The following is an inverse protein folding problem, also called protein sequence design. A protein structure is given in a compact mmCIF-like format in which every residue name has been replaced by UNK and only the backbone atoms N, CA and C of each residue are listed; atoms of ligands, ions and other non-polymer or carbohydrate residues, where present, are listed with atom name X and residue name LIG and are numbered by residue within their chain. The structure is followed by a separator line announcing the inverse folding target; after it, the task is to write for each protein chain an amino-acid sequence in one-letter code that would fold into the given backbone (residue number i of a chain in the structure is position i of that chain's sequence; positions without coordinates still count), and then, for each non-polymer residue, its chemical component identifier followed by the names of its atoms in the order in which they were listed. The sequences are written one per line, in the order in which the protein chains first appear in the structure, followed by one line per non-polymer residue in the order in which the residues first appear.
data_IF_307713086205
#
_entry.id   IF_307713086205
#
_cell.length_a   1.000
_cell.length_b   1.000
_cell.length_c   1.000
_cell.angle_alpha   90.00
_cell.angle_beta   90.00
_cell.angle_gamma   90.00
#
_symmetry.space_group_name_H-M   'P 1'
#
loop_
_entity.id
_entity.type
_entity.pdbx_description
1 polymer ?
#
# COMPACT_ATOMS: atom_id res chain seq x y z
N UNK A 1 -36.76 11.66 -19.34
CA UNK A 1 -35.89 10.90 -17.94
C UNK A 1 -35.30 9.60 -18.53
N UNK A 2 -34.00 10.00 -18.86
CA UNK A 2 -33.44 8.60 -19.53
C UNK A 2 -32.07 8.60 -18.54
N UNK A 3 -31.90 7.65 -17.78
CA UNK A 3 -30.65 7.43 -17.54
C UNK A 3 -29.95 6.76 -18.53
N UNK A 4 -28.25 7.77 -18.39
CA UNK A 4 -27.09 7.00 -19.30
C UNK A 4 -26.13 6.23 -18.25
N UNK A 5 -25.28 5.98 -18.98
CA UNK A 5 -24.96 4.45 -17.56
C UNK A 5 -23.23 5.10 -17.14
N UNK A 6 -23.35 3.88 -15.76
CA UNK A 6 -21.69 3.97 -15.10
C UNK A 6 -20.84 4.06 -15.91
N UNK A 7 -19.95 5.23 -15.96
CA UNK A 7 -18.66 5.77 -16.18
C UNK A 7 -17.85 4.45 -15.00
N UNK A 8 -17.04 3.34 -16.24
CA UNK A 8 -16.01 2.05 -15.97
C UNK A 8 -14.84 2.85 -14.86
N UNK A 9 -14.83 2.57 -13.97
CA UNK A 9 -13.61 2.73 -13.22
C UNK A 9 -12.46 1.53 -13.75
N UNK A 10 -11.54 1.79 -14.65
CA UNK A 10 -10.55 1.35 -15.22
C UNK A 10 -9.30 1.72 -14.37
N UNK A 11 -8.35 0.68 -13.11
CA UNK A 11 -6.77 1.63 -12.91
C UNK A 11 -5.99 1.04 -14.03
N UNK A 12 -5.87 2.03 -15.40
CA UNK A 12 -4.80 1.77 -16.01
C UNK A 12 -3.52 2.70 -15.08
N UNK A 13 -2.66 2.40 -14.93
CA UNK A 13 -1.22 2.75 -14.46
C UNK A 13 -0.53 1.74 -15.28
N UNK A 14 0.21 2.88 -16.25
CA UNK A 14 0.70 2.49 -17.46
C UNK A 14 2.07 1.65 -17.35
N UNK A 15 1.95 0.66 -18.56
CA UNK A 15 3.39 -0.13 -18.49
C UNK A 15 4.88 0.97 -18.93
N UNK A 16 4.39 2.67 -18.99
CA UNK A 16 5.35 3.49 -19.23
C UNK A 16 5.85 4.09 -18.13
N UNK A 17 5.35 4.37 -16.71
CA UNK A 17 5.82 4.61 -15.36
C UNK A 17 6.60 3.24 -14.51
N UNK A 18 5.76 1.89 -14.74
CA UNK A 18 6.84 1.32 -14.52
C UNK A 18 8.08 0.72 -15.29
N UNK A 19 8.52 1.27 -16.61
CA UNK A 19 9.64 1.09 -17.60
C UNK A 19 10.83 2.72 -16.98
N UNK A 20 10.55 3.16 -16.63
CA UNK A 20 11.34 4.38 -15.97
C UNK A 20 11.58 3.95 -14.94
N UNK A 21 11.11 3.91 -14.12
CA UNK A 21 11.60 3.09 -12.49
C UNK A 21 12.48 2.16 -12.73
N UNK A 22 12.23 0.92 -13.76
CA UNK A 22 12.81 -0.14 -14.15
C UNK A 22 13.94 0.19 -14.36
N UNK A 23 14.58 1.26 -15.22
CA UNK A 23 16.02 1.72 -15.86
C UNK A 23 16.72 2.92 -15.17
N UNK A 24 15.67 2.62 -13.53
CA UNK A 24 17.02 3.18 -13.09
C UNK A 24 17.67 2.67 -11.53
N UNK A 25 16.97 0.97 -11.57
CA UNK A 25 17.15 -0.19 -10.58
C UNK A 25 18.80 -0.63 -11.04
N UNK A 26 19.72 0.07 -11.04
CA UNK A 26 21.01 -0.42 -11.16
C UNK A 26 21.54 0.25 -9.39
N UNK A 27 21.05 -1.00 -8.72
CA UNK A 27 22.00 -1.77 -7.47
C UNK A 27 22.04 -1.28 -6.50
N UNK A 28 21.34 -0.61 -5.72
CA UNK A 28 21.03 -0.43 -3.98
C UNK A 28 19.60 -1.17 -3.39
N UNK A 29 18.09 -1.84 -4.42
CA UNK A 29 17.20 -1.41 -3.97
C UNK A 29 16.99 -2.64 -4.82
N UNK A 30 16.23 -4.35 -4.11
CA UNK A 30 15.41 -5.64 -4.58
C UNK A 30 14.11 -5.48 -4.62
N UNK A 31 13.36 -5.96 -5.33
CA UNK A 31 12.21 -5.71 -5.29
C UNK A 31 11.31 -7.30 -5.68
N UNK A 32 10.93 -8.13 -5.00
CA UNK A 32 10.27 -9.53 -4.83
C UNK A 32 9.03 -9.24 -4.40
N UNK A 33 8.02 -10.04 -5.15
CA UNK A 33 6.96 -10.46 -5.81
C UNK A 33 6.55 -11.80 -5.24
N UNK A 34 5.37 -12.02 -4.06
CA UNK A 34 5.40 -13.35 -3.43
C UNK A 34 4.02 -13.35 -3.74
N UNK A 35 3.18 -14.77 -4.06
CA UNK A 35 2.15 -15.27 -4.41
C UNK A 35 1.76 -14.81 -5.93
N UNK A 36 0.73 -15.23 -6.30
CA UNK A 36 0.23 -14.78 -7.59
C UNK A 36 -0.20 -13.53 -7.86
N UNK A 37 -0.35 -12.61 -6.86
CA UNK A 37 -0.91 -11.43 -7.64
C UNK A 37 0.37 -10.37 -7.04
N UNK A 38 0.96 -10.84 -5.99
CA UNK A 38 2.50 -10.50 -6.31
C UNK A 38 3.42 -10.55 -7.20
N UNK A 39 3.64 -11.48 -7.41
CA UNK A 39 4.57 -11.86 -8.78
C UNK A 39 4.17 -11.12 -10.17
N UNK A 40 2.56 -10.62 -10.24
CA UNK A 40 2.04 -10.27 -11.32
C UNK A 40 2.09 -8.91 -11.06
N UNK A 41 2.69 -8.23 -9.71
CA UNK A 41 2.63 -6.85 -9.52
C UNK A 41 3.82 -6.05 -10.42
N UNK A 42 5.42 -7.51 -9.60
CA UNK A 42 6.48 -6.89 -10.29
C UNK A 42 7.30 -7.59 -10.94
N UNK A 43 6.24 -8.54 -11.91
CA UNK A 43 6.22 -8.85 -13.55
C UNK A 43 6.08 -7.66 -14.21
N UNK A 44 5.01 -6.77 -13.80
CA UNK A 44 4.74 -5.63 -14.86
C UNK A 44 6.25 -4.44 -14.49
N UNK A 45 6.89 -4.65 -13.31
CA UNK A 45 8.19 -3.45 -13.26
C UNK A 45 9.35 -4.33 -13.53
N UNK A 46 9.13 -5.22 -14.19
CA UNK A 46 10.49 -6.25 -14.98
C UNK A 46 11.21 -5.88 -16.66
N UNK A 47 11.03 -4.68 -16.95
CA UNK A 47 12.23 -4.54 -17.45
C UNK A 47 13.31 -4.96 -16.82
N UNK A 48 13.94 -6.34 -17.00
CA UNK A 48 15.26 -6.93 -17.02
C UNK A 48 15.42 -7.10 -15.47
N UNK A 49 14.50 -6.96 -14.36
CA UNK A 49 15.39 -7.54 -13.03
C UNK A 49 14.62 -9.01 -13.01
N UNK A 50 15.35 -10.10 -12.51
CA UNK A 50 15.67 -11.62 -12.75
C UNK A 50 14.36 -12.16 -11.33
N UNK A 51 13.75 -12.69 -12.00
CA UNK A 51 12.39 -13.43 -11.19
C UNK A 51 13.69 -14.45 -10.39
N UNK A 52 13.10 -14.72 -8.74
CA UNK A 52 13.81 -15.62 -8.06
C UNK A 52 13.31 -17.03 -8.35
N UNK A 53 13.48 -17.82 -9.85
CA UNK A 53 12.97 -19.28 -9.46
C UNK A 53 14.33 -20.31 -9.08
N UNK A 54 14.13 -19.96 -7.58
CA UNK A 54 15.09 -21.11 -6.94
C UNK A 54 16.74 -21.26 -6.67
N UNK A 55 17.05 -21.20 -5.65
CA UNK A 55 18.79 -20.94 -5.11
C UNK A 55 19.31 -21.91 -6.09
N UNK A 56 19.81 -21.13 -7.36
CA UNK A 56 21.50 -21.54 -7.93
C UNK A 56 21.63 -20.42 -8.23
N UNK A 57 22.32 -19.78 -7.76
CA UNK A 57 23.61 -19.36 -8.32
C UNK A 57 24.29 -17.95 -7.32
N UNK A 58 25.22 -18.55 -6.37
CA UNK A 58 26.08 -17.39 -5.41
C UNK A 58 27.35 -16.90 -6.24
N UNK A 59 27.19 -15.94 -6.79
CA UNK A 59 28.23 -14.50 -7.39
C UNK A 59 27.90 -13.14 -7.36
N UNK A 60 27.24 -12.62 -7.27
CA UNK A 60 27.55 -11.19 -7.11
C UNK A 60 27.20 -10.94 -5.78
N UNK A 61 28.15 -10.39 -4.56
CA UNK A 61 27.61 -9.36 -3.45
C UNK A 61 27.18 -8.18 -4.10
N UNK A 62 25.88 -7.58 -4.40
CA UNK A 62 24.87 -6.14 -4.56
C UNK A 62 24.96 -6.00 -3.02
N UNK A 63 25.09 -4.73 -3.41
CA UNK A 63 25.17 -4.43 -2.01
C UNK A 63 23.84 -3.48 -1.47
N UNK A 64 22.76 -4.43 -1.66
CA UNK A 64 21.57 -4.16 -1.01
C UNK A 64 21.39 -3.60 0.10
N UNK A 65 20.96 -1.94 0.07
CA UNK A 65 20.49 -1.61 0.82
C UNK A 65 19.00 -1.72 1.57
N UNK A 66 18.11 -1.83 0.69
CA UNK A 66 16.54 -2.47 0.92
C UNK A 66 16.00 -3.51 0.27
N UNK A 67 15.15 -4.26 0.41
CA UNK A 67 14.30 -5.16 -0.04
C UNK A 67 13.11 -4.56 0.33
N UNK A 68 12.22 -4.20 -1.03
CA UNK A 68 10.87 -3.99 -1.33
C UNK A 68 10.66 -5.72 -1.93
N UNK A 69 9.08 -6.32 -0.66
CA UNK A 69 8.52 -7.34 -0.73
C UNK A 69 7.20 -7.08 -1.11
N UNK A 70 6.49 -7.57 -2.47
CA UNK A 70 5.00 -7.00 -2.63
C UNK A 70 4.57 -8.36 -2.42
N UNK A 71 3.09 -8.25 -2.01
CA UNK A 71 2.36 -9.64 -1.60
C UNK A 71 0.77 -9.04 -1.22
N UNK A 72 -0.10 -10.06 -1.19
CA UNK A 72 -1.04 -9.39 -1.38
C UNK A 72 -1.88 -10.30 -0.61
N UNK A 73 -2.55 -9.94 0.73
CA UNK A 73 -3.26 -10.86 1.87
C UNK A 73 -4.15 -12.08 1.48
N UNK A 74 -4.68 -11.68 0.39
CA UNK A 74 -5.65 -13.13 -0.42
C UNK A 74 -4.45 -13.74 -0.35
N UNK A 75 -3.09 -13.86 -0.50
CA UNK A 75 -2.49 -14.85 -1.33
C UNK A 75 -1.64 -15.29 0.02
N UNK A 76 -1.28 -15.02 1.32
CA UNK A 76 -0.91 -14.99 2.59
C UNK A 76 -2.08 -16.04 3.52
N UNK A 77 -3.54 -15.30 3.24
CA UNK A 77 -4.46 -15.43 3.75
C UNK A 77 -4.71 -17.11 4.52
N UNK A 78 -5.53 -17.70 5.45
CA UNK A 78 -5.86 -18.67 6.22
C UNK A 78 -7.04 -18.75 6.14
N UNK A 79 -7.83 -20.14 6.11
CA UNK A 79 -8.86 -20.23 5.01
C UNK A 79 -10.38 -19.47 6.24
N UNK A 80 -11.18 -19.13 5.45
CA UNK A 80 -12.56 -19.31 5.95
C UNK A 80 -13.39 -17.61 6.33
N UNK A 81 -14.25 -17.50 4.72
CA UNK A 81 -15.59 -16.95 5.41
C UNK A 81 -16.75 -17.34 4.53
N UNK A 82 -16.07 -18.25 3.31
CA UNK A 82 -17.13 -19.47 2.89
C UNK A 82 -17.50 -20.23 3.46
N UNK A 83 -18.78 -20.33 4.29
CA UNK A 83 -19.25 -21.28 4.83
C UNK A 83 -19.59 -22.71 4.51
N UNK A 84 -18.94 -23.17 3.80
CA UNK A 84 -18.95 -24.53 3.05
C UNK A 84 -17.75 -24.72 3.27
N UNK A 85 -16.74 -25.55 3.90
CA UNK A 85 -15.83 -26.48 4.51
C UNK A 85 -15.21 -26.62 5.58
N UNK A 86 -15.95 -26.99 6.58
CA UNK A 86 -15.40 -27.78 7.90
C UNK A 86 -14.15 -28.47 7.56
N UNK A 87 -12.93 -28.51 8.31
CA UNK A 87 -12.01 -28.96 7.92
C UNK A 87 -11.18 -28.95 7.00
N UNK A 88 -9.72 -28.44 7.44
CA UNK A 88 -8.62 -28.15 6.58
C UNK A 88 -7.40 -27.52 7.06
N UNK A 89 -6.29 -28.12 6.30
CA UNK A 89 -4.96 -27.42 7.57
C UNK A 89 -4.96 -25.83 6.34
N UNK A 90 -3.77 -25.15 6.34
CA UNK A 90 -3.90 -24.31 5.48
C UNK A 90 -3.28 -24.48 3.81
N UNK A 91 -4.17 -24.24 2.97
CA UNK A 91 -3.83 -24.09 1.34
C UNK A 91 -1.88 -24.39 1.31
N UNK A 92 -1.48 -25.57 0.94
CA UNK A 92 -0.20 -25.45 0.62
C UNK A 92 0.37 -23.96 0.51
N UNK A 93 -0.56 -22.91 -0.86
CA UNK A 93 0.04 -22.30 -2.01
C UNK A 93 -0.20 -20.88 -0.53
N UNK A 94 -0.37 -20.55 0.30
CA UNK A 94 -0.26 -19.68 1.25
C UNK A 94 0.44 -20.04 2.20
N UNK A 95 0.83 -21.12 2.63
CA UNK A 95 2.01 -21.49 3.28
C UNK A 95 2.98 -21.54 2.60
N UNK A 96 3.08 -21.60 1.23
CA UNK A 96 4.68 -21.45 0.45
C UNK A 96 5.00 -19.87 0.35
N UNK A 97 4.20 -19.33 -0.03
CA UNK A 97 3.76 -17.53 -0.29
C UNK A 97 4.66 -16.88 1.04
N UNK A 98 3.78 -17.41 2.15
CA UNK A 98 4.81 -16.85 3.61
C UNK A 98 5.99 -17.31 3.75
N UNK A 99 6.51 -18.23 3.54
CA UNK A 99 7.82 -18.96 3.59
C UNK A 99 8.88 -18.63 2.80
N UNK A 100 8.15 -18.14 1.50
CA UNK A 100 9.09 -17.12 0.09
C UNK A 100 8.99 -15.74 1.01
N UNK A 101 8.41 -14.71 1.59
CA UNK A 101 8.44 -13.86 2.32
C UNK A 101 9.62 -13.76 3.55
N UNK A 102 9.30 -14.50 3.93
CA UNK A 102 10.12 -15.31 5.12
C UNK A 102 11.69 -15.18 4.78
N UNK A 103 11.91 -15.99 3.79
CA UNK A 103 12.98 -16.11 2.95
C UNK A 103 13.67 -15.07 2.15
N UNK A 104 13.14 -13.60 1.75
CA UNK A 104 13.54 -12.86 1.07
C UNK A 104 13.42 -11.65 2.24
N UNK A 105 13.21 -11.78 3.19
CA UNK A 105 12.96 -10.65 4.08
C UNK A 105 14.76 -10.87 4.81
N UNK A 106 14.58 -12.54 5.82
CA UNK A 106 15.59 -13.07 6.32
C UNK A 106 17.41 -13.39 5.97
N UNK A 107 17.54 -12.42 4.42
CA UNK A 107 18.68 -12.99 3.81
C UNK A 107 19.54 -12.15 3.56
N UNK A 108 19.62 -10.62 3.91
CA UNK A 108 20.57 -9.62 4.02
C UNK A 108 20.41 -8.59 5.08
N UNK A 109 21.20 -8.09 5.20
CA UNK A 109 21.54 -7.16 6.21
C UNK A 109 20.66 -5.86 5.80
N UNK A 110 19.96 -5.66 4.91
CA UNK A 110 18.95 -4.35 4.30
C UNK A 110 17.77 -4.86 5.00
N UNK A 111 17.15 -3.28 4.76
CA UNK A 111 15.83 -3.08 6.04
C UNK A 111 14.76 -3.79 4.83
N UNK A 112 13.65 -4.40 5.47
CA UNK A 112 12.65 -4.99 4.13
C UNK A 112 11.59 -4.87 4.80
N UNK A 113 11.00 -3.86 3.57
CA UNK A 113 9.63 -3.50 3.36
C UNK A 113 8.37 -4.33 2.83
N UNK A 114 7.34 -4.89 3.11
CA UNK A 114 6.57 -5.54 2.59
C UNK A 114 5.20 -4.62 2.74
N UNK A 115 4.99 -4.38 1.00
CA UNK A 115 4.18 -3.67 0.46
C UNK A 115 2.88 -4.59 0.34
N UNK A 116 1.64 -4.17 1.10
CA UNK A 116 0.40 -5.70 1.11
C UNK A 116 -0.60 -4.79 0.36
N UNK A 117 -1.02 -5.61 -0.43
CA UNK A 117 -2.10 -5.59 -1.30
C UNK A 117 -3.57 -5.61 -0.17
N UNK A 118 -4.54 -4.51 0.32
CA UNK A 118 -5.17 -5.00 1.11
C UNK A 118 -6.93 -4.90 0.33
N UNK A 119 -7.72 -6.22 0.49
CA UNK A 119 -9.12 -6.56 -0.17
C UNK A 119 -9.87 -5.55 0.27
N UNK A 120 -11.05 -5.25 0.03
CA UNK A 120 -12.08 -4.18 0.09
C UNK A 120 -12.77 -4.96 0.92
N UNK A 121 -12.45 -6.18 1.15
CA UNK A 121 -13.60 -7.19 2.17
C UNK A 121 -12.53 -7.82 3.43
N UNK A 122 -12.04 -6.95 4.21
CA UNK A 122 -10.75 -7.32 4.97
C UNK A 122 -11.77 -8.25 6.17
N UNK A 123 -10.93 -9.46 6.54
CA UNK A 123 -11.86 -10.28 7.13
C UNK A 123 -10.60 -10.40 8.66
N UNK A 124 -10.82 -11.66 9.37
CA UNK A 124 -9.85 -11.97 10.59
C UNK A 124 -8.70 -12.41 10.29
N UNK A 125 -8.81 -13.09 9.08
CA UNK A 125 -7.76 -13.97 8.19
C UNK A 125 -6.79 -13.13 7.54
N UNK A 126 -6.91 -12.09 7.06
CA UNK A 126 -6.18 -10.82 6.74
C UNK A 126 -5.51 -10.43 7.59
N UNK A 127 -6.08 -9.53 8.56
CA UNK A 127 -5.93 -9.43 9.52
C UNK A 127 -4.60 -10.18 10.38
N UNK A 128 -5.29 -11.50 10.62
CA UNK A 128 -3.89 -12.09 10.89
C UNK A 128 -2.76 -12.58 10.44
N UNK A 129 -2.89 -11.95 9.01
CA UNK A 129 -1.88 -11.86 7.80
C UNK A 129 -1.27 -11.44 8.36
N UNK A 130 -1.36 -9.84 8.00
CA UNK A 130 -0.59 -8.28 8.28
C UNK A 130 0.09 -9.20 9.86
N UNK A 131 -0.85 -9.30 10.77
CA UNK A 131 0.18 -9.20 12.15
C UNK A 131 1.41 -10.45 12.10
N UNK A 132 1.08 -11.33 11.11
CA UNK A 132 2.14 -12.56 10.64
C UNK A 132 3.30 -11.64 9.69
N UNK A 133 3.22 -10.95 9.17
CA UNK A 133 4.02 -10.12 8.34
C UNK A 133 4.51 -9.02 9.21
N UNK A 134 4.40 -8.34 9.90
CA UNK A 134 5.00 -7.86 10.95
C UNK A 134 5.72 -8.21 11.68
N UNK A 135 5.69 -9.29 11.77
CA UNK A 135 6.07 -9.98 13.21
C UNK A 135 7.45 -10.72 11.91
N UNK A 136 7.63 -10.23 10.64
CA UNK A 136 8.70 -11.34 9.94
C UNK A 136 9.47 -9.95 9.31
N UNK A 137 8.92 -8.83 8.92
CA UNK A 137 9.73 -8.03 7.77
C UNK A 137 10.11 -6.48 9.16
N UNK A 138 10.66 -5.08 8.68
CA UNK A 138 11.06 -4.19 9.36
C UNK A 138 10.14 -3.41 9.45
N UNK A 139 9.36 -3.13 8.15
CA UNK A 139 8.13 -2.51 7.83
C UNK A 139 6.51 -3.17 7.02
N UNK A 140 5.29 -2.82 7.17
CA UNK A 140 4.63 -3.28 6.80
C UNK A 140 3.78 -1.82 6.13
N UNK A 141 3.77 -1.72 5.03
CA UNK A 141 3.13 -0.68 4.20
C UNK A 141 1.66 -1.31 3.11
N UNK A 142 0.53 -1.09 3.76
CA UNK A 142 -0.35 -1.42 3.32
C UNK A 142 -1.13 -0.92 2.33
N UNK A 143 -1.61 -1.20 1.44
CA UNK A 143 -2.27 -0.60 -0.10
C UNK A 143 -3.28 -1.00 -0.25
N UNK A 144 -4.11 -0.21 -0.60
CA UNK A 144 -5.63 -0.86 -1.34
C UNK A 144 -5.36 -1.63 -2.63
N UNK A 145 -6.19 -2.81 -2.59
CA UNK A 145 -6.35 -3.73 -3.17
C UNK A 145 -6.38 -3.24 -5.10
N UNK A 146 -5.50 -3.93 -5.69
CA UNK A 146 -5.33 -3.07 -7.23
C UNK A 146 -4.18 -2.70 -7.81
N UNK A 147 -3.83 -1.83 -6.30
CA UNK A 147 -2.97 -0.75 -6.55
C UNK A 147 -1.38 -1.46 -6.14
N UNK A 148 -1.16 -2.48 -5.91
CA UNK A 148 0.25 -3.22 -5.52
C UNK A 148 1.21 -2.70 -6.54
N UNK A 149 1.05 -2.60 -7.73
CA UNK A 149 2.05 -2.52 -8.59
C UNK A 149 2.91 -0.87 -8.54
N UNK A 150 1.75 -0.33 -8.27
CA UNK A 150 1.54 1.10 -8.51
C UNK A 150 2.30 1.57 -7.39
N UNK A 151 1.87 1.26 -6.26
CA UNK A 151 2.39 1.25 -4.70
C UNK A 151 4.10 0.55 -4.62
N UNK A 152 5.15 -0.15 -5.35
CA UNK A 152 5.88 -0.41 -5.47
C UNK A 152 6.66 0.83 -6.23
N UNK A 153 5.88 0.34 -7.39
CA UNK A 153 7.06 1.53 -8.32
C UNK A 153 7.23 3.19 -7.36
N UNK A 154 5.62 3.64 -6.86
CA UNK A 154 5.98 5.09 -6.45
C UNK A 154 6.74 4.79 -4.93
N UNK A 155 6.76 3.69 -4.68
CA UNK A 155 7.70 3.65 -3.10
C UNK A 155 9.43 3.92 -3.53
N UNK A 156 9.81 3.09 -4.77
CA UNK A 156 10.98 2.59 -5.56
C UNK A 156 11.42 4.63 -5.76
N UNK A 157 10.53 4.79 -6.80
CA UNK A 157 10.78 6.55 -7.08
C UNK A 157 10.83 7.26 -6.05
N UNK A 158 10.06 7.17 -4.84
CA UNK A 158 10.47 8.23 -3.59
C UNK A 158 12.09 7.70 -3.51
N UNK A 159 12.65 6.72 -3.43
CA UNK A 159 13.76 6.53 -2.75
C UNK A 159 14.80 6.67 -4.25
N UNK A 160 14.58 6.25 -4.99
CA UNK A 160 15.70 6.63 -6.58
C UNK A 160 15.65 8.20 -7.35
N UNK A 161 14.79 8.67 -7.39
CA UNK A 161 14.17 9.93 -7.72
C UNK A 161 14.98 10.93 -7.77
N UNK A 162 15.94 11.59 -8.44
CA UNK A 162 16.37 12.92 -7.61
C UNK A 162 15.25 14.10 -7.46
N UNK A 163 15.39 14.32 -6.83
CA UNK A 163 14.20 15.78 -6.16
C UNK A 163 15.00 17.08 -6.24
N UNK A 164 14.23 18.13 -5.98
CA UNK A 164 14.91 19.47 -5.71
C UNK A 164 14.77 19.73 -4.25
N UNK A 165 14.01 18.96 -3.58
CA UNK A 165 14.31 18.23 -2.29
C UNK A 165 14.25 17.12 -2.48
N UNK A 166 15.17 16.23 -2.36
CA UNK A 166 15.52 14.81 -2.11
C UNK A 166 15.10 14.47 -1.27
N UNK A 167 14.31 13.27 -1.07
CA UNK A 167 13.94 12.40 0.17
C UNK A 167 15.30 11.10 -0.03
N UNK A 168 14.90 10.49 0.86
CA UNK A 168 16.02 9.18 1.16
C UNK A 168 15.86 7.71 1.55
N UNK A 169 16.46 6.53 1.39
CA UNK A 169 15.91 5.44 2.00
C UNK A 169 15.95 5.51 3.73
N UNK A 170 16.78 6.26 4.27
CA UNK A 170 17.01 6.39 5.55
C UNK A 170 15.68 7.07 6.10
N UNK A 171 15.03 8.35 5.73
CA UNK A 171 14.05 9.10 5.92
C UNK A 171 12.95 8.14 6.10
N UNK A 172 12.83 7.01 4.64
CA UNK A 172 11.98 6.00 4.93
C UNK A 172 11.88 5.38 6.27
N UNK A 173 12.97 4.78 6.04
CA UNK A 173 13.39 3.71 7.53
C UNK A 173 13.20 4.45 9.04
N UNK A 174 13.38 6.06 8.57
CA UNK A 174 12.95 6.92 9.97
C UNK A 174 11.51 6.84 10.04
N UNK A 175 10.59 7.06 9.39
CA UNK A 175 9.55 7.14 9.43
C UNK A 175 8.76 5.86 9.78
N UNK A 176 9.13 4.55 9.26
CA UNK A 176 8.46 3.50 9.17
C UNK A 176 8.84 2.70 10.79
N UNK A 177 10.05 2.71 11.13
CA UNK A 177 10.62 1.96 12.15
C UNK A 177 10.27 2.10 13.24
N UNK A 178 9.77 3.10 13.93
CA UNK A 178 8.65 3.56 15.13
C UNK A 178 7.73 2.42 15.28
N UNK A 179 6.86 2.56 14.26
CA UNK A 179 5.87 1.85 14.30
C UNK A 179 5.41 0.29 13.95
N UNK A 180 6.67 0.15 12.48
CA UNK A 180 6.60 -0.99 11.91
C UNK A 180 5.90 -1.21 11.15
N UNK A 181 4.58 -0.37 10.47
CA UNK A 181 3.36 0.00 9.71
C UNK A 181 3.05 1.48 9.53
N UNK A 182 3.00 1.02 7.81
CA UNK A 182 2.33 2.63 7.21
C UNK A 182 1.29 2.30 6.46
N UNK A 183 0.78 3.45 5.70
CA UNK A 183 -0.31 3.17 4.47
C UNK A 183 0.56 4.28 3.08
N UNK A 184 0.52 3.85 2.04
CA UNK A 184 0.73 4.26 1.01
C UNK A 184 -0.12 4.74 -0.02
N UNK A 185 -0.06 5.98 -0.37
CA UNK A 185 -1.24 6.37 -1.47
C UNK A 185 -0.50 7.44 -2.21
N UNK A 186 -1.18 7.73 -3.68
CA UNK A 186 -0.55 9.06 -4.71
C UNK A 186 -1.76 9.02 -5.31
N UNK A 187 -1.94 10.48 -5.70
CA UNK A 187 -3.33 11.07 -6.30
C UNK A 187 -2.32 12.49 -7.34
N UNK A 188 -3.34 12.56 -8.56
CA UNK A 188 -2.98 13.39 -9.36
C UNK A 188 -3.99 14.58 -9.48
N UNK A 189 -3.92 15.84 -9.79
CA UNK A 189 -4.33 16.85 -10.02
C UNK A 189 -4.01 17.67 -11.18
N UNK A 190 -4.79 18.66 -11.93
CA UNK A 190 -4.28 19.86 -12.59
C UNK A 190 -3.42 21.02 -11.51
N UNK A 191 -2.28 21.52 -11.89
CA UNK A 191 -1.32 22.57 -11.66
C UNK A 191 -2.41 23.99 -11.74
N UNK A 192 -3.62 23.90 -11.70
CA UNK A 192 -4.03 25.43 -11.71
C UNK A 192 -4.72 25.11 -10.60
N UNK A 193 -5.08 23.10 -9.78
CA UNK A 193 -6.05 23.37 -8.58
C UNK A 193 -5.33 22.13 -7.61
N UNK A 194 -3.72 22.32 -7.53
CA UNK A 194 -3.05 21.55 -7.28
C UNK A 194 -3.77 20.73 -5.47
N UNK A 195 -4.58 21.31 -4.77
CA UNK A 195 -5.18 20.67 -3.93
C UNK A 195 -5.73 19.50 -3.95
N UNK A 196 -6.30 19.74 -5.46
CA UNK A 196 -7.12 18.28 -5.33
C UNK A 196 -6.28 17.14 -5.68
N UNK A 197 -4.97 17.38 -5.97
CA UNK A 197 -4.10 16.02 -6.24
C UNK A 197 -3.96 15.24 -4.30
N UNK A 198 -3.91 16.61 -3.59
CA UNK A 198 -4.01 15.61 -2.11
C UNK A 198 -5.15 15.11 -1.60
N UNK A 199 -5.98 15.68 -2.18
CA UNK A 199 -7.55 15.18 -1.63
C UNK A 199 -7.11 14.02 -2.84
N UNK A 200 -7.30 13.79 -3.29
CA UNK A 200 -7.06 12.36 -4.24
C UNK A 200 -6.07 11.80 -3.81
N UNK A 201 -4.58 11.73 -3.21
CA UNK A 201 -4.04 10.59 -2.18
C UNK A 201 -4.66 10.67 -1.49
N UNK A 202 -5.57 11.39 -0.47
CA UNK A 202 -5.85 11.01 0.68
C UNK A 202 -7.33 9.62 0.64
N UNK A 203 -7.44 10.55 -0.62
CA UNK A 203 -8.87 9.25 -1.03
C UNK A 203 -8.30 8.14 -1.38
N UNK A 204 -7.21 8.10 -1.67
CA UNK A 204 -6.33 7.13 -2.16
C UNK A 204 -6.16 5.57 -0.81
N UNK A 205 -5.61 6.23 0.31
CA UNK A 205 -6.14 5.70 1.25
C UNK A 205 -6.94 4.34 1.56
N UNK A 206 -6.66 3.26 2.11
CA UNK A 206 -7.33 2.19 2.49
C UNK A 206 -8.57 2.84 3.44
N UNK A 207 -9.61 2.21 3.04
CA UNK A 207 -10.72 2.75 3.56
C UNK A 207 -10.80 2.02 5.05
N UNK A 208 -11.62 3.07 5.94
CA UNK A 208 -11.60 2.53 7.47
C UNK A 208 -10.31 2.53 8.26
N UNK A 209 -9.29 3.49 7.33
CA UNK A 209 -8.16 3.74 8.39
C UNK A 209 -7.96 5.03 8.26
N UNK A 210 -7.63 5.41 9.92
CA UNK A 210 -7.92 7.41 10.70
C UNK A 210 -6.56 7.59 10.34
N UNK A 211 -6.86 8.38 8.96
CA UNK A 211 -5.29 9.35 8.74
C UNK A 211 -4.74 10.13 9.94
N UNK A 212 -5.95 10.89 10.95
CA UNK A 212 -6.41 11.89 11.72
C UNK A 212 -5.11 10.89 12.45
N UNK A 213 -4.93 9.63 13.16
CA UNK A 213 -4.05 9.00 13.83
C UNK A 213 -2.50 8.91 13.54
N UNK A 214 -2.31 9.18 12.01
CA UNK A 214 -0.60 8.92 11.96
C UNK A 214 0.08 9.66 12.20
N UNK A 215 1.13 9.20 12.68
CA UNK A 215 2.46 9.42 13.95
C UNK A 215 3.49 10.39 12.79
N UNK A 216 3.34 10.03 11.55
CA UNK A 216 4.34 10.41 10.73
C UNK A 216 3.90 10.28 9.71
N UNK A 217 4.18 11.09 8.83
CA UNK A 217 4.27 11.41 7.13
C UNK A 217 5.61 12.11 6.39
N UNK A 218 5.73 11.14 5.38
CA UNK A 218 6.24 11.34 4.50
C UNK A 218 5.52 12.01 3.15
N UNK A 219 5.20 13.43 2.80
CA UNK A 219 5.03 13.75 1.48
C UNK A 219 5.86 14.32 0.80
N UNK A 220 5.91 13.60 -0.82
CA UNK A 220 6.18 13.88 -2.01
C UNK A 220 5.42 14.47 -2.83
N UNK A 221 5.95 16.02 -3.46
CA UNK A 221 5.56 16.72 -4.28
C UNK A 221 6.33 16.54 -5.69
N UNK A 222 5.49 15.77 -7.07
CA UNK A 222 5.82 15.86 -7.89
C UNK A 222 4.61 17.05 -8.86
N UNK A 223 6.12 17.50 -9.69
CA UNK A 223 5.11 18.29 -10.93
C UNK A 223 6.15 19.20 -11.62
N UNK A 224 5.38 20.19 -12.53
CA UNK A 224 6.11 20.92 -13.40
C UNK A 224 7.91 21.52 -13.57
N UNK A 225 8.30 21.46 -14.21
CA UNK A 225 9.32 22.71 -13.37
C UNK A 225 9.14 23.96 -12.96
N UNK A 226 7.87 24.55 -13.39
CA UNK A 226 7.23 25.67 -13.05
C UNK A 226 6.65 25.79 -11.65
N UNK A 227 6.65 24.45 -10.93
CA UNK A 227 6.24 24.42 -9.92
C UNK A 227 6.96 24.87 -8.47
N UNK A 228 6.72 25.96 -8.19
CA UNK A 228 7.68 26.76 -6.90
C UNK A 228 7.75 25.73 -5.83
N UNK A 229 8.80 25.61 -5.02
CA UNK A 229 8.74 25.32 -3.72
C UNK A 229 8.12 25.90 -2.57
N UNK A 230 7.34 27.07 -2.84
CA UNK A 230 6.55 27.43 -1.51
C UNK A 230 5.14 26.76 -2.06
N UNK A 231 4.68 26.28 -3.39
CA UNK A 231 3.65 25.91 -4.05
C UNK A 231 3.03 24.49 -3.60
N UNK A 232 4.70 23.90 -3.60
CA UNK A 232 4.62 22.52 -2.97
C UNK A 232 4.39 22.30 -1.45
N UNK A 233 5.29 23.49 -0.47
CA UNK A 233 4.94 23.67 1.20
C UNK A 233 3.49 23.50 1.22
N UNK A 234 2.80 24.72 0.48
CA UNK A 234 1.36 24.92 0.62
C UNK A 234 0.53 23.82 0.45
N UNK A 235 0.77 22.51 -0.37
CA UNK A 235 0.50 21.10 -0.33
C UNK A 235 0.81 20.19 1.09
N UNK A 236 1.40 20.78 1.34
CA UNK A 236 2.30 19.94 2.35
C UNK A 236 1.48 20.39 4.05
N UNK A 237 1.17 22.03 3.93
CA UNK A 237 0.44 21.94 4.39
C UNK A 237 -1.07 21.58 4.87
N UNK A 238 -1.84 21.62 3.40
CA UNK A 238 -3.17 20.73 3.07
C UNK A 238 -3.01 19.39 4.27
N UNK A 239 -1.84 18.11 3.90
CA UNK A 239 -1.94 17.41 4.53
C UNK A 239 -1.35 17.25 6.19
N UNK A 240 -0.71 18.24 6.35
CA UNK A 240 -0.56 18.63 7.71
C UNK A 240 -2.02 19.06 8.87
N UNK A 241 -2.57 19.65 7.93
CA UNK A 241 -4.02 20.05 9.09
C UNK A 241 -5.20 18.57 8.67
N UNK A 242 -4.74 17.44 8.10
CA UNK A 242 -5.57 16.65 8.55
C UNK A 242 -5.03 15.20 8.83
N UNK A 243 -3.65 15.18 9.48
CA UNK A 243 -2.35 14.62 10.05
C UNK A 243 -2.82 14.70 11.77
N UNK A 244 -2.01 14.38 12.74
CA UNK A 244 -1.70 14.35 13.91
C UNK A 244 -1.47 15.40 14.12
N UNK A 245 -1.37 16.70 15.07
CA UNK A 245 -0.63 17.78 14.85
C UNK A 245 0.74 17.72 15.36
N UNK A 246 1.31 16.76 16.04
CA UNK A 246 2.71 16.23 16.64
C UNK A 246 3.29 15.46 15.79
N UNK A 247 2.47 14.99 14.72
CA UNK A 247 3.09 14.10 13.67
C UNK A 247 4.56 14.79 12.92
N UNK A 248 5.61 13.58 12.52
CA UNK A 248 6.71 13.77 12.06
C UNK A 248 6.61 14.04 10.88
N UNK A 249 6.37 15.27 10.35
CA UNK A 249 6.30 15.42 8.79
C UNK A 249 7.63 15.42 7.88
N UNK A 250 8.19 14.66 6.90
CA UNK A 250 8.82 14.27 6.13
C UNK A 250 8.69 15.16 5.27
N UNK A 251 9.12 15.83 3.63
CA UNK A 251 8.35 16.25 2.60
C UNK A 251 9.66 16.58 1.93
N UNK A 252 9.17 15.94 0.76
CA UNK A 252 10.06 16.35 -0.57
C UNK A 252 9.60 17.31 -1.99
N UNK A 253 10.15 17.07 -3.14
CA UNK A 253 9.87 17.33 -4.05
C UNK A 253 10.83 17.45 -5.06
N UNK A 254 10.46 16.71 -6.71
CA UNK A 254 10.79 16.29 -7.41
C UNK A 254 10.02 17.16 -9.05
N UNK A 255 11.08 16.94 -10.16
CA UNK A 255 10.34 17.25 -11.17
C UNK A 255 10.02 15.80 -12.02
N UNK A 256 8.61 16.48 -12.38
CA UNK A 256 8.48 15.01 -13.83
C UNK A 256 8.38 15.81 -14.59
N UNK A 257 9.43 15.58 -15.17
CA UNK A 257 9.21 16.00 -16.75
C UNK A 257 7.74 15.42 -18.20
N UNK A 258 7.55 14.03 -17.16
CA UNK A 258 6.41 13.68 -18.04
C UNK A 258 5.07 14.26 -18.02
N UNK A 259 4.89 14.79 -17.05
CA UNK A 259 4.06 15.80 -16.45
C UNK A 259 3.73 17.65 -17.74
N UNK A 260 4.59 17.60 -18.15
CA UNK A 260 5.17 18.50 -19.01
C UNK A 260 4.32 17.88 -20.68
N UNK A 261 4.05 16.71 -20.53
CA UNK A 261 3.79 15.82 -21.88
C UNK A 261 2.23 16.27 -22.50
N UNK A 262 1.65 17.16 -22.62
CA UNK A 262 0.95 17.95 -23.88
C UNK A 262 1.34 19.01 -24.40
N UNK A 263 2.82 19.31 -24.70
CA UNK A 263 3.20 19.83 -26.01
C UNK A 263 2.41 19.91 -27.08
N UNK A 264 0.86 19.87 -26.97
CA UNK A 264 -0.29 20.76 -27.59
C UNK A 264 -0.20 22.34 -27.75
N UNK A 265 -0.16 23.08 -28.06
CA UNK A 265 -0.37 24.26 -28.73
C UNK A 265 -1.72 24.16 -28.40
N UNK A 266 -2.20 24.84 -27.14
CA UNK A 266 -3.27 24.59 -26.40
C UNK A 266 -3.72 23.70 -25.31
N UNK A 267 -3.46 22.86 -24.98
CA UNK A 267 -3.39 22.09 -23.81
C UNK A 267 -2.76 22.54 -22.79
N UNK A 268 -3.95 23.78 -21.97
CA UNK A 268 -2.91 24.63 -20.42
C UNK A 268 -3.20 24.26 -19.42
N UNK A 269 -3.23 22.65 -18.77
CA UNK A 269 -2.78 22.41 -17.64
C UNK A 269 -1.90 21.37 -17.23
N UNK A 270 -0.42 22.39 -16.78
CA UNK A 270 0.24 20.95 -15.92
C UNK A 270 -0.46 19.89 -15.29
N UNK A 271 0.22 18.88 -14.61
CA UNK A 271 -0.52 18.36 -13.79
C UNK A 271 0.44 18.74 -12.46
N UNK A 272 0.08 17.79 -11.22
CA UNK A 272 0.85 17.84 -10.12
C UNK A 272 0.57 15.99 -9.34
N UNK A 273 1.19 15.59 -9.04
CA UNK A 273 1.41 14.28 -8.62
C UNK A 273 2.10 14.26 -6.73
N UNK A 274 0.97 14.27 -5.87
CA UNK A 274 1.25 14.02 -4.36
C UNK A 274 1.40 12.41 -4.24
N UNK A 275 2.69 11.90 -3.40
CA UNK A 275 3.11 10.91 -2.72
C UNK A 275 2.55 11.14 -1.17
N UNK A 276 1.79 10.35 -0.86
CA UNK A 276 1.99 10.16 0.48
C UNK A 276 1.83 8.82 0.87
N UNK A 277 3.05 8.76 1.86
CA UNK A 277 3.51 7.42 3.09
C UNK A 277 2.98 7.80 4.66
N UNK A 278 2.10 7.29 4.96
CA UNK A 278 1.94 7.39 6.34
C UNK A 278 2.04 6.37 7.44
N UNK A 279 2.90 6.58 8.69
CA UNK A 279 3.04 5.89 9.34
C UNK A 279 2.80 5.74 10.78
N UNK A 280 1.95 5.03 11.52
CA UNK A 280 1.60 4.83 13.18
C UNK A 280 -0.02 5.06 12.93
N UNK A 281 -0.41 4.16 11.64
CA UNK A 281 -1.57 3.66 11.07
C UNK A 281 -1.99 2.49 11.80
N UNK A 282 -3.10 2.34 12.23
CA UNK A 282 -3.68 0.95 12.19
C UNK A 282 -4.26 0.38 11.24
N UNK A 283 -3.95 -0.78 11.16
CA UNK A 283 -4.91 -1.90 9.60
C UNK A 283 -6.78 -1.61 10.37
N UNK A 284 -7.20 -1.51 9.11
CA UNK A 284 -9.20 -1.32 9.45
C UNK A 284 -9.56 -2.59 9.94
N UNK A 285 -10.14 -2.42 10.98
CA UNK A 285 -11.02 -3.16 11.82
C UNK A 285 -11.60 -4.20 10.84
N UNK A 286 -10.97 -5.42 10.85
CA UNK A 286 -11.42 -6.72 10.43
C UNK A 286 -13.28 -6.79 10.24
N UNK A 287 -14.11 -6.96 9.68
CA UNK A 287 -15.57 -7.19 9.64
C UNK A 287 -15.42 -9.05 9.69
N UNK A 288 -16.08 -8.63 10.93
CA UNK A 288 -16.68 -10.32 11.58
C UNK A 288 -18.46 -10.90 10.53
N UNK A 289 -17.97 -12.55 10.73
CA UNK A 289 -19.18 -12.55 10.07
C UNK A 289 -19.76 -13.99 11.01
N UNK A 290 -21.07 -14.69 10.85
CA UNK A 290 -21.30 -15.61 11.89
C UNK A 290 -20.66 -16.96 11.62
N UNK A 291 -20.10 -17.32 12.71
CA UNK A 291 -19.10 -18.53 13.38
C UNK A 291 -17.84 -18.13 13.64
N UNK A 292 -17.38 -17.00 13.50
CA UNK A 292 -16.21 -16.09 13.38
C UNK A 292 -15.58 -16.12 15.40
N UNK A 293 -14.88 -16.00 15.64
CA UNK A 293 -14.23 -15.95 17.01
C UNK A 293 -14.64 -14.60 17.62
N UNK A 294 -15.32 -14.33 19.03
CA UNK A 294 -15.72 -13.27 19.60
C UNK A 294 -14.49 -12.77 20.47
N UNK A 295 -14.27 -11.24 19.56
CA UNK A 295 -12.80 -10.56 20.28
C UNK A 295 -13.10 -10.70 22.21
N UNK A 296 -13.88 -10.71 22.48
CA UNK A 296 -14.31 -10.67 23.94
C UNK A 296 -13.73 -11.73 24.79
N UNK A 297 -14.17 -13.24 24.28
CA UNK A 297 -14.25 -14.17 25.08
C UNK A 297 -13.82 -15.41 24.49
N UNK A 298 -13.20 -15.49 22.81
CA UNK A 298 -12.88 -16.60 22.36
C UNK A 298 -14.18 -17.75 21.72
N UNK A 299 -15.53 -17.33 22.32
CA UNK A 299 -16.54 -17.76 21.78
C UNK A 299 -17.19 -17.61 20.12
N UNK A 300 -18.26 -18.59 19.95
CA UNK A 300 -18.24 -18.59 18.76
C UNK A 300 -19.86 -17.39 18.14
N UNK A 301 -19.48 -16.18 17.11
CA UNK A 301 -20.51 -15.33 16.90
C UNK A 301 -21.50 -15.81 16.19
N UNK A 302 -23.04 -15.74 16.99
CA UNK A 302 -23.70 -15.95 16.37
C UNK A 302 -24.50 -14.62 15.31
N UNK A 303 -25.24 -14.94 14.21
CA UNK A 303 -25.47 -14.29 13.44
C UNK A 303 -27.38 -13.92 13.53
N UNK A 304 -27.45 -12.81 14.07
CA UNK A 304 -29.22 -12.46 13.36
C UNK A 304 -29.58 -11.53 12.63
N UNK A 305 -29.96 -12.21 11.54
CA UNK A 305 -30.86 -11.37 10.53
C UNK A 305 -32.25 -10.66 10.83
N UNK A 306 -32.26 -9.49 10.44
CA UNK A 306 -33.84 -8.37 10.94
C UNK A 306 -33.18 -7.84 9.52
N UNK A 307 -34.61 -8.50 8.81
CA UNK A 307 -34.90 -7.74 7.10
C UNK A 307 -33.38 -7.88 6.35
N UNK A 308 -33.03 -6.68 5.92
CA UNK A 308 -31.75 -6.73 5.06
C UNK A 308 -30.33 -6.57 6.24
N UNK A 309 -30.27 -6.16 6.95
CA UNK A 309 -29.28 -6.35 8.18
C UNK A 309 -29.06 -7.66 8.94
N UNK A 310 -27.44 -8.22 9.19
CA UNK A 310 -26.93 -8.97 9.82
C UNK A 310 -26.71 -8.11 10.78
N UNK A 311 -26.83 -8.70 12.38
CA UNK A 311 -26.33 -8.27 13.55
C UNK A 311 -25.26 -9.83 13.66
N UNK A 312 -23.92 -9.43 14.38
CA UNK A 312 -23.41 -10.49 14.87
C UNK A 312 -23.28 -10.43 16.68
N UNK A 313 -23.50 -11.43 17.19
CA UNK A 313 -23.42 -11.28 18.48
C UNK A 313 -22.91 -12.66 19.42
N UNK A 314 -22.69 -12.72 20.85
CA UNK A 314 -21.92 -13.67 21.05
C UNK A 314 -22.55 -13.99 22.15
N UNK A 315 -23.16 -15.43 22.09
CA UNK A 315 -24.39 -15.77 23.33
C UNK A 315 -23.34 -16.03 24.52
N UNK A 316 -21.96 -16.45 24.85
CA UNK A 316 -21.36 -15.95 26.08
C UNK A 316 -21.25 -14.97 26.70
N UNK A 317 -20.66 -14.00 25.83
CA UNK A 317 -20.17 -12.89 26.77
C UNK A 317 -21.55 -11.59 26.10
N UNK A 318 -22.36 -11.67 25.68
CA UNK A 318 -23.17 -10.35 24.62
C UNK A 318 -22.30 -9.21 24.28
N UNK A 319 -20.91 -9.65 23.70
CA UNK A 319 -20.39 -9.00 22.84
C UNK A 319 -21.56 -9.05 21.01
N UNK A 320 -22.06 -7.40 20.73
CA UNK A 320 -23.10 -7.22 19.78
C UNK A 320 -21.91 -6.58 18.61
N UNK A 321 -21.64 -7.26 17.62
CA UNK A 321 -21.10 -6.32 16.52
C UNK A 321 -21.77 -5.77 15.63
N UNK A 322 -21.91 -4.80 14.69
CA UNK A 322 -22.67 -4.16 13.61
C UNK A 322 -21.47 -4.70 12.59
N UNK A 323 -22.01 -5.79 11.42
CA UNK A 323 -21.78 -6.33 10.84
C UNK A 323 -22.37 -5.51 9.57
N UNK A 324 -21.66 -4.37 8.82
CA UNK A 324 -21.98 -3.54 7.89
C UNK A 324 -21.34 -4.96 6.38
N UNK A 325 -22.90 -4.78 5.96
CA UNK A 325 -22.86 -5.16 4.25
C UNK A 325 -22.51 -4.40 2.98
#
# INVERSE_FOLDING_TARGET
MSLGPKLSTTPMTTDEELRHVADAVESSLSVVGCGPRGAAAVDGFRGDCSLAPGASDAGQSVNRQATVVAVDVGDVGMEGSDADTATRNPTPEAGETLSSVESSCRGDDAFSIVVVGVPSRFGVSERAAIDRLQGIADAVVLVRDGWLPGAISQLVALIEEAGVVNLDLADVQTLLSPDGMGTLSSGTGPESTPETAVSAALEGVISDVDVAAASGAIVDVSGTPDLSVDGAASLVGCVRDRIDGEAHVIWGTAVDEETSGSSQPGGADGSVRVRLLLSGIEPPEPTRSPGDRCPRCDGTLSGYTMGDSTTIACDACGYAGVSRR
#
